data_IF_195576271856
#
_entry.id   IF_195576271856
#
_cell.length_a   1.000
_cell.length_b   1.000
_cell.length_c   1.000
_cell.angle_alpha   90.00
_cell.angle_beta   90.00
_cell.angle_gamma   90.00
#
_symmetry.space_group_name_H-M   'P 1'
#
loop_
_entity.id
_entity.type
_entity.pdbx_description
1 polymer ?
#
# COMPACT_ATOMS: atom_id res chain seq x y z
N UNK A 1 17.00 -19.50 6.95
CA UNK A 1 16.62 -18.52 6.31
C UNK A 1 15.80 -18.28 6.27
N UNK A 2 14.45 -17.10 6.80
CA UNK A 2 13.23 -16.88 6.10
C UNK A 2 13.37 -16.64 4.57
N UNK A 3 12.56 -16.90 3.66
CA UNK A 3 12.95 -16.89 2.33
C UNK A 3 11.37 -16.81 1.41
N UNK A 4 11.30 -15.61 1.01
CA UNK A 4 9.74 -15.69 0.06
C UNK A 4 9.37 -16.43 -0.82
N UNK A 5 8.16 -17.46 -0.89
CA UNK A 5 7.70 -18.18 -1.52
C UNK A 5 6.46 -17.29 -2.36
N UNK A 6 6.51 -17.64 -3.73
CA UNK A 6 5.02 -17.28 -4.78
C UNK A 6 4.14 -17.81 -4.22
N UNK A 7 3.35 -17.19 -3.88
CA UNK A 7 1.96 -18.25 -3.61
C UNK A 7 0.87 -17.80 -4.41
N UNK A 8 1.09 -16.63 -5.21
CA UNK A 8 0.07 -16.80 -6.42
C UNK A 8 0.58 -16.27 -7.35
N UNK A 9 0.85 -16.68 -8.46
CA UNK A 9 2.03 -16.46 -9.61
C UNK A 9 0.82 -15.24 -10.79
N UNK A 10 0.34 -14.69 -10.25
CA UNK A 10 -0.62 -13.69 -10.99
C UNK A 10 -0.22 -13.29 -12.20
N UNK A 11 1.07 -13.22 -12.14
CA UNK A 11 1.88 -11.97 -13.25
C UNK A 11 1.02 -10.92 -13.19
N UNK A 12 0.58 -9.96 -12.30
CA UNK A 12 -0.14 -8.49 -11.73
C UNK A 12 0.76 -7.73 -13.02
N UNK A 13 0.42 -6.79 -14.02
CA UNK A 13 0.87 -5.50 -14.44
C UNK A 13 1.35 -4.41 -13.25
N UNK A 14 0.68 -4.38 -12.21
CA UNK A 14 0.99 -3.39 -11.13
C UNK A 14 0.19 -3.99 -9.68
N UNK A 15 0.55 -4.71 -9.36
CA UNK A 15 -0.16 -5.50 -8.45
C UNK A 15 0.14 -4.45 -6.83
N UNK A 16 -0.82 -3.95 -6.02
CA UNK A 16 -0.93 -2.75 -5.34
C UNK A 16 -1.72 -3.61 -4.23
N UNK A 17 -1.10 -2.83 -2.90
CA UNK A 17 -2.33 -2.50 -2.26
C UNK A 17 -2.98 -4.33 -1.13
N UNK A 18 -1.94 -4.99 -0.67
CA UNK A 18 -2.86 -5.93 -0.29
C UNK A 18 -2.89 -5.46 1.39
N UNK A 19 -4.72 -6.51 1.82
CA UNK A 19 -4.96 -6.52 2.82
C UNK A 19 -5.49 -7.85 3.34
N UNK A 20 -5.01 -7.61 4.38
CA UNK A 20 -5.71 -9.01 5.59
C UNK A 20 -6.89 -8.62 5.89
N UNK A 21 -8.15 -9.47 5.39
CA UNK A 21 -9.68 -9.65 6.19
C UNK A 21 -9.03 -10.88 6.65
N UNK A 22 -9.30 -10.76 8.43
CA UNK A 22 -9.09 -11.39 9.47
C UNK A 22 -10.47 -12.35 9.54
N UNK A 23 -11.53 -12.08 9.18
CA UNK A 23 -12.58 -12.13 9.32
C UNK A 23 -13.01 -13.31 8.11
N UNK A 24 -12.46 -13.02 7.41
CA UNK A 24 -13.12 -13.97 6.13
C UNK A 24 -11.70 -15.00 5.98
N UNK A 25 -10.73 -15.05 6.52
CA UNK A 25 -9.28 -15.45 6.18
C UNK A 25 -8.82 -15.16 4.34
N UNK A 26 -9.00 -13.95 3.90
CA UNK A 26 -8.41 -13.60 2.90
C UNK A 26 -7.74 -12.60 2.75
N UNK A 27 -6.96 -12.82 1.67
CA UNK A 27 -5.80 -11.58 1.26
C UNK A 27 -6.55 -10.87 -0.14
N UNK A 28 -7.06 -9.47 0.01
CA UNK A 28 -7.93 -8.76 -1.02
C UNK A 28 -6.37 -8.03 -1.44
N UNK A 29 -6.14 -7.63 -2.78
CA UNK A 29 -5.17 -7.09 -3.36
C UNK A 29 -5.60 -6.15 -4.64
N UNK A 30 -4.52 -5.18 -5.71
CA UNK A 30 -5.68 -4.38 -6.69
C UNK A 30 -4.37 -4.80 -7.73
N UNK A 31 -4.96 -5.04 -9.11
CA UNK A 31 -4.13 -4.50 -10.08
C UNK A 31 -4.77 -3.35 -10.71
N UNK A 32 -3.40 -2.49 -10.59
CA UNK A 32 -3.76 -0.80 -10.93
C UNK A 32 -3.91 -0.86 -12.43
N UNK A 33 -3.48 -1.33 -13.33
CA UNK A 33 -2.78 -1.00 -14.56
C UNK A 33 -3.81 -2.55 -15.13
N UNK A 34 -4.09 -3.57 -14.81
CA UNK A 34 -5.42 -4.45 -15.57
C UNK A 34 -6.78 -4.18 -14.33
N UNK A 35 -6.96 -3.07 -14.18
CA UNK A 35 -8.27 -2.44 -12.89
C UNK A 35 -9.04 -3.85 -12.53
N UNK A 36 -8.65 -4.62 -11.79
CA UNK A 36 -9.15 -5.25 -10.76
C UNK A 36 -8.95 -5.35 -9.33
N UNK A 37 -10.17 -5.15 -8.58
CA UNK A 37 -9.76 -5.95 -7.08
C UNK A 37 -9.82 -7.24 -7.16
N UNK A 38 -8.78 -8.09 -6.58
CA UNK A 38 -8.71 -9.38 -6.33
C UNK A 38 -8.98 -10.28 -4.85
N UNK A 39 -9.37 -11.06 -4.80
CA UNK A 39 -9.50 -11.62 -3.07
C UNK A 39 -8.89 -13.27 -3.17
N UNK A 40 -7.82 -13.38 -3.13
CA UNK A 40 -6.56 -14.27 -2.95
C UNK A 40 -7.34 -15.38 -1.53
N UNK A 41 -7.60 -16.69 -1.41
CA UNK A 41 -7.92 -17.56 -0.74
C UNK A 41 -6.43 -18.21 -0.69
N UNK A 42 -5.54 -17.70 0.42
CA UNK A 42 -4.79 -18.95 0.69
C UNK A 42 -4.56 -20.25 1.16
N UNK A 43 -5.92 -20.66 1.84
CA UNK A 43 -6.27 -22.34 1.87
C UNK A 43 -6.61 -22.88 0.66
N UNK A 44 -7.25 -22.83 -0.58
CA UNK A 44 -7.75 -22.89 -1.36
C UNK A 44 -6.11 -23.20 -2.67
N UNK A 45 -5.93 -21.88 -2.77
CA UNK A 45 -4.83 -21.12 -3.77
C UNK A 45 -6.10 -20.07 -4.58
N UNK A 46 -6.96 -20.31 -4.72
CA UNK A 46 -7.50 -19.62 -5.81
C UNK A 46 -7.67 -17.78 -5.37
N UNK A 47 -7.98 -17.15 -6.59
CA UNK A 47 -7.79 -15.81 -6.77
C UNK A 47 -9.03 -15.42 -7.56
N UNK A 48 -9.76 -14.40 -7.33
CA UNK A 48 -11.15 -14.71 -8.07
C UNK A 48 -10.71 -12.42 -8.71
N UNK A 49 -10.75 -12.47 -9.66
CA UNK A 49 -10.63 -10.97 -10.19
C UNK A 49 -12.25 -10.16 -10.38
N UNK A 50 -12.20 -9.40 -9.90
CA UNK A 50 -13.41 -8.46 -9.78
C UNK A 50 -13.42 -7.37 -10.88
N UNK A 51 -13.52 -6.79 -11.89
CA UNK A 51 -13.24 -6.14 -13.15
C UNK A 51 -13.31 -4.62 -12.15
N UNK A 52 -13.04 -3.46 -12.73
CA UNK A 52 -13.31 -2.29 -11.69
C UNK A 52 -13.23 -1.00 -13.15
N UNK A 53 -14.26 -0.19 -13.33
CA UNK A 53 -14.67 0.43 -14.10
C UNK A 53 -13.22 1.30 -14.74
N UNK A 54 -12.43 1.78 -13.88
CA UNK A 54 -10.91 2.62 -13.99
C UNK A 54 -9.72 2.16 -12.71
N UNK A 55 -8.44 2.67 -12.65
CA UNK A 55 -7.65 2.59 -12.16
C UNK A 55 -7.89 2.66 -10.60
N UNK A 56 -8.46 1.17 -9.83
CA UNK A 56 -8.72 1.39 -8.73
C UNK A 56 -7.02 1.17 -7.67
N UNK A 57 -6.70 2.11 -7.02
CA UNK A 57 -5.19 2.56 -6.57
C UNK A 57 -5.01 1.79 -5.06
N UNK A 58 -6.42 2.60 -4.57
CA UNK A 58 -5.99 1.81 -2.76
C UNK A 58 -7.72 1.19 -2.57
N UNK A 59 -7.54 0.82 -1.48
CA UNK A 59 -8.67 0.26 -1.12
C UNK A 59 -8.91 0.31 0.60
N UNK A 60 -9.66 0.40 2.01
CA UNK A 60 -9.57 -0.21 3.04
C UNK A 60 -10.90 -1.23 2.87
N UNK A 61 -11.17 -1.81 3.58
CA UNK A 61 -12.21 -3.10 3.97
C UNK A 61 -13.27 -2.00 4.83
N UNK A 62 -14.26 -2.05 4.57
CA UNK A 62 -15.65 -1.40 5.34
C UNK A 62 -15.73 -2.27 6.56
N UNK A 63 -16.65 -1.92 7.64
CA UNK A 63 -17.24 -2.91 8.88
C UNK A 63 -18.52 -3.37 8.50
N UNK A 64 -19.21 -3.06 7.34
CA UNK A 64 -20.53 -4.04 6.78
C UNK A 64 -20.26 -5.00 5.96
N UNK A 65 -18.51 -5.03 5.56
CA UNK A 65 -17.89 -6.03 4.71
C UNK A 65 -17.59 -6.06 3.65
N UNK A 66 -18.10 -4.26 3.03
CA UNK A 66 -17.79 -3.46 1.70
C UNK A 66 -16.56 -3.20 1.47
N UNK A 67 -16.00 -1.70 0.95
CA UNK A 67 -15.02 -1.62 0.84
C UNK A 67 -14.99 0.12 0.79
N UNK A 68 -14.52 0.98 0.90
CA UNK A 68 -13.88 2.21 0.24
C UNK A 68 -12.55 2.25 -0.63
N UNK A 69 -12.87 3.04 -1.66
CA UNK A 69 -11.45 2.72 -2.63
C UNK A 69 -11.27 4.08 -3.35
N UNK A 70 -10.00 3.83 -3.27
CA UNK A 70 -9.27 5.32 -4.30
C UNK A 70 -9.10 5.05 -5.51
N UNK A 71 -9.86 5.36 -6.31
CA UNK A 71 -9.64 5.19 -7.86
C UNK A 71 -9.52 6.53 -8.33
N UNK A 72 -8.77 6.42 -9.60
CA UNK A 72 -8.61 7.76 -10.78
C UNK A 72 -9.14 8.73 -10.89
N UNK A 73 -10.54 8.79 -10.30
CA UNK A 73 -11.29 10.02 -10.69
C UNK A 73 -12.03 10.36 -9.11
N UNK A 74 -11.86 9.38 -7.95
CA UNK A 74 -12.50 9.94 -6.81
C UNK A 74 -12.29 8.94 -6.02
N UNK A 75 -12.68 8.79 -5.36
CA UNK A 75 -13.26 8.36 -3.59
C UNK A 75 -14.30 7.65 -4.43
N UNK A 76 -14.95 6.28 -3.85
CA UNK A 76 -15.96 5.42 -4.08
C UNK A 76 -16.14 4.20 -3.04
N UNK A 77 -17.16 4.26 -2.85
CA UNK A 77 -17.95 3.02 -1.85
C UNK A 77 -18.09 1.72 -2.52
N UNK A 78 -17.82 0.67 -2.30
CA UNK A 78 -17.78 -0.94 -2.77
C UNK A 78 -18.68 -1.16 -2.00
N UNK A 79 -19.60 -2.28 -2.67
CA UNK A 79 -20.39 -3.68 -1.93
C UNK A 79 -19.41 -4.67 -1.24
N UNK A 80 -20.29 -5.36 -0.81
CA UNK A 80 -19.40 -6.48 -0.46
C UNK A 80 -18.79 -7.68 -1.38
N UNK A 81 -19.08 -7.63 -2.66
CA UNK A 81 -19.01 -8.12 -3.95
C UNK A 81 -17.77 -7.51 -4.51
N UNK A 82 -17.60 -6.05 -3.97
CA UNK A 82 -16.70 -5.12 -4.76
C UNK A 82 -17.23 -4.49 -5.80
N UNK A 83 -18.38 -4.37 -6.37
CA UNK A 83 -19.05 -3.52 -7.17
C UNK A 83 -19.48 -2.36 -6.83
N UNK A 84 -19.15 -1.01 -7.63
CA UNK A 84 -19.49 0.15 -7.07
C UNK A 84 -20.76 0.74 -6.79
N UNK A 85 -21.01 1.25 -5.54
CA UNK A 85 -22.40 1.30 -5.31
C UNK A 85 -22.46 3.04 -5.58
N UNK A 86 -21.88 3.80 -5.47
CA UNK A 86 -21.54 5.11 -5.29
C UNK A 86 -20.35 6.03 -5.23
N UNK A 87 -20.28 7.34 -5.93
CA UNK A 87 -18.57 7.83 -5.57
C UNK A 87 -19.17 8.43 -4.12
N UNK A 88 -18.11 9.01 -3.49
CA UNK A 88 -17.96 9.57 -2.58
C UNK A 88 -17.43 11.16 -2.30
N UNK A 89 -16.21 10.96 -2.93
CA UNK A 89 -15.62 12.18 -3.77
C UNK A 89 -15.12 12.52 -5.14
N UNK A 90 -15.19 13.53 -5.30
CA UNK A 90 -13.98 13.68 -6.67
C UNK A 90 -12.48 13.44 -6.51
N UNK A 91 -11.91 13.07 -7.39
CA UNK A 91 -10.33 13.56 -7.11
C UNK A 91 -10.25 15.05 -6.99
N UNK A 92 -9.46 15.78 -6.11
CA UNK A 92 -9.63 17.12 -6.38
C UNK A 92 -8.24 17.43 -7.09
N UNK A 93 -7.28 16.60 -7.90
CA UNK A 93 -6.00 16.80 -8.69
C UNK A 93 -6.76 16.53 -10.13
N UNK A 94 -6.20 16.81 -11.23
CA UNK A 94 -6.72 17.00 -12.13
C UNK A 94 -6.76 15.09 -13.16
N UNK A 95 -7.48 14.73 -13.26
CA UNK A 95 -7.33 12.97 -13.88
C UNK A 95 -6.86 12.49 -14.62
N UNK A 96 -6.60 13.59 -15.60
CA UNK A 96 -5.80 13.33 -17.01
C UNK A 96 -3.58 13.10 -16.52
N UNK A 97 -3.54 13.61 -15.25
CA UNK A 97 -2.19 13.38 -15.43
C UNK A 97 -1.61 13.09 -13.78
N UNK A 98 -2.81 13.12 -12.81
CA UNK A 98 -2.98 12.24 -11.66
C UNK A 98 -4.06 11.31 -11.22
N UNK A 99 -3.99 10.33 -10.08
CA UNK A 99 -4.74 9.56 -10.00
C UNK A 99 -4.42 9.36 -8.30
N UNK A 100 -5.47 8.71 -7.45
CA UNK A 100 -5.24 8.34 -6.03
C UNK A 100 -4.12 7.12 -6.49
N UNK A 101 -3.27 6.22 -5.61
CA UNK A 101 -2.06 6.00 -5.64
C UNK A 101 -2.31 4.59 -4.18
N UNK A 102 -1.65 5.15 -3.28
CA UNK A 102 -1.33 4.06 -2.25
C UNK A 102 -2.41 4.92 -1.09
N UNK A 103 -3.28 4.11 -0.23
CA UNK A 103 -4.20 4.78 1.14
C UNK A 103 -4.29 3.50 1.98
N UNK A 104 -4.57 3.95 3.01
CA UNK A 104 -5.35 3.02 4.58
C UNK A 104 -5.78 3.62 5.43
N UNK A 105 -6.76 3.03 5.68
CA UNK A 105 -7.65 3.90 7.24
C UNK A 105 -6.79 3.80 8.69
N UNK A 106 -6.92 4.71 9.12
CA UNK A 106 -6.89 5.03 10.86
C UNK A 106 -7.43 4.10 11.74
N UNK A 107 -7.03 4.20 12.75
CA UNK A 107 -8.07 3.19 13.31
C UNK A 107 -9.42 3.78 14.01
N UNK A 108 -9.75 4.89 13.45
CA UNK A 108 -10.49 5.61 13.64
C UNK A 108 -11.69 5.65 12.48
N UNK A 109 -11.27 5.00 10.86
CA UNK A 109 -12.07 4.99 10.20
C UNK A 109 -11.82 5.31 9.09
N UNK A 110 -10.70 6.46 9.44
CA UNK A 110 -10.93 7.96 8.41
C UNK A 110 -9.87 6.97 7.28
N UNK A 111 -10.10 7.49 5.95
CA UNK A 111 -9.48 6.62 5.23
C UNK A 111 -8.35 8.04 4.38
N UNK A 112 -7.33 6.91 4.82
CA UNK A 112 -6.08 8.29 4.13
C UNK A 112 -5.18 7.27 3.23
N UNK A 113 -5.34 8.42 2.25
CA UNK A 113 -4.88 7.93 0.59
C UNK A 113 -4.11 9.05 -0.05
N UNK A 114 -2.89 8.79 -1.06
CA UNK A 114 -2.17 9.28 -1.54
C UNK A 114 -2.55 9.73 -2.99
N UNK A 115 -1.58 10.79 -3.56
CA UNK A 115 -2.04 10.76 -4.78
C UNK A 115 -0.13 10.50 -5.50
N UNK A 116 -0.32 10.57 -7.05
CA UNK A 116 0.66 10.66 -7.57
C UNK A 116 0.72 11.51 -8.81
N UNK A 117 1.87 12.42 -9.01
CA UNK A 117 2.43 13.03 -10.03
C UNK A 117 2.51 12.37 -11.37
N UNK A 118 1.82 11.94 -12.67
CA UNK A 118 2.26 11.17 -13.38
C UNK A 118 3.30 10.96 -13.98
N UNK A 119 3.38 12.84 -14.94
CA UNK A 119 4.37 13.22 -15.06
C UNK A 119 6.43 13.21 -14.12
N UNK A 120 5.89 13.21 -13.08
CA UNK A 120 6.85 13.71 -12.16
C UNK A 120 7.42 14.79 -12.09
N UNK A 121 7.00 15.75 -12.52
CA UNK A 121 7.56 17.05 -13.01
C UNK A 121 7.08 18.54 -12.16
N UNK A 122 5.80 18.20 -11.41
CA UNK A 122 5.06 19.53 -11.15
C UNK A 122 5.36 19.19 -9.72
N UNK A 123 6.07 18.45 -8.89
CA UNK A 123 5.40 18.27 -7.40
C UNK A 123 3.88 18.35 -6.91
N UNK A 124 3.23 17.82 -7.97
CA UNK A 124 1.54 18.38 -7.69
C UNK A 124 0.92 17.08 -7.20
N UNK A 125 1.52 15.97 -6.23
CA UNK A 125 0.66 15.25 -5.59
C UNK A 125 0.79 15.35 -4.00
N UNK A 126 -0.50 14.81 -3.41
CA UNK A 126 -0.27 15.22 -2.06
C UNK A 126 -1.15 13.91 -1.30
N UNK A 127 -1.20 14.21 0.31
CA UNK A 127 -1.69 13.11 1.18
C UNK A 127 -2.86 13.91 1.77
N UNK A 128 -3.46 13.01 1.56
CA UNK A 128 -5.14 13.25 2.17
C UNK A 128 -5.85 12.25 2.78
N UNK A 129 -7.16 13.15 3.51
CA UNK A 129 -7.51 12.37 4.57
C UNK A 129 -9.38 12.65 4.00
N UNK A 130 -9.65 11.30 3.68
CA UNK A 130 -11.34 11.37 3.80
C UNK A 130 -12.06 10.70 5.05
N UNK A 131 -12.58 11.89 5.69
CA UNK A 131 -13.32 11.64 6.93
C UNK A 131 -14.75 12.94 6.90
N UNK A 132 -16.20 11.59 7.10
CA UNK A 132 -17.05 13.02 7.23
C UNK A 132 -17.27 13.62 6.27
N UNK A 133 -17.48 12.94 5.26
CA UNK A 133 -17.78 13.39 3.65
C UNK A 133 -16.81 14.70 3.88
N UNK A 134 -15.89 14.66 3.25
CA UNK A 134 -14.60 16.05 3.75
C UNK A 134 -13.96 15.09 2.85
N UNK A 135 -13.08 15.80 2.02
CA UNK A 135 -11.57 15.70 1.58
C UNK A 135 -10.53 16.51 2.04
N UNK A 136 -10.30 16.15 3.03
CA UNK A 136 -8.83 17.17 3.90
C UNK A 136 -7.39 17.02 3.05
N UNK A 137 -6.68 18.24 2.33
CA UNK A 137 -5.49 17.74 2.37
C UNK A 137 -4.26 18.40 3.43
N UNK A 138 -3.74 16.94 3.55
CA UNK A 138 -2.75 16.85 4.78
C UNK A 138 -1.10 17.45 4.35
N UNK A 139 -0.72 16.99 3.41
CA UNK A 139 0.71 17.34 2.44
C UNK A 139 0.64 17.73 1.59
N UNK A 140 1.38 18.62 1.04
CA UNK A 140 1.61 18.51 -0.27
C UNK A 140 2.85 18.73 -0.74
N UNK A 141 3.49 18.63 -2.38
CA UNK A 141 4.81 19.02 -2.68
C UNK A 141 5.67 17.55 -3.14
N UNK A 142 4.45 16.75 -3.65
CA UNK A 142 5.26 15.55 -3.28
C UNK A 142 4.88 14.92 -4.90
N UNK A 143 5.54 13.66 -5.05
CA UNK A 143 5.74 13.38 -6.69
C UNK A 143 5.06 11.82 -6.76
N UNK A 144 5.11 11.18 -5.64
CA UNK A 144 3.87 9.86 -5.61
C UNK A 144 4.05 9.65 -3.93
N UNK A 145 2.56 9.62 -3.44
CA UNK A 145 2.79 9.65 -2.01
C UNK A 145 2.33 8.12 -2.33
N UNK A 146 2.80 7.20 -1.51
CA UNK A 146 2.85 5.95 -0.96
C UNK A 146 3.49 5.72 0.80
N UNK A 147 3.28 4.12 0.71
CA UNK A 147 3.69 3.81 2.31
C UNK A 147 2.75 4.18 3.34
N UNK A 148 1.44 4.82 3.40
CA UNK A 148 0.94 5.03 4.27
C UNK A 148 0.49 3.60 5.28
N UNK A 149 1.38 3.88 6.66
CA UNK A 149 0.79 3.35 8.07
C UNK A 149 0.80 4.37 8.84
N UNK A 150 0.57 3.69 10.15
CA UNK A 150 0.35 4.42 11.41
C UNK A 150 1.20 3.43 12.28
N UNK A 151 1.97 4.24 13.15
CA UNK A 151 2.80 3.67 14.72
C UNK A 151 1.22 2.92 15.44
N UNK A 152 1.60 2.02 16.25
CA UNK A 152 0.66 1.24 17.09
C UNK A 152 0.62 2.12 18.03
N UNK A 153 0.79 2.91 18.97
CA UNK A 153 0.30 4.29 19.76
C UNK A 153 -0.55 5.07 19.14
N UNK A 154 -0.65 5.34 17.60
CA UNK A 154 -1.22 6.20 16.93
C UNK A 154 -0.48 7.45 17.65
N UNK A 155 0.98 7.94 17.62
CA UNK A 155 1.50 9.14 18.20
C UNK A 155 1.74 9.82 16.44
N UNK A 156 2.48 8.37 15.65
CA UNK A 156 2.89 8.95 14.68
C UNK A 156 2.11 8.55 13.06
N UNK A 157 1.91 8.89 12.04
CA UNK A 157 1.81 8.55 10.60
C UNK A 157 2.79 8.64 9.76
N UNK A 158 3.26 7.84 8.54
CA UNK A 158 4.12 7.67 8.19
C UNK A 158 3.36 7.18 6.79
N UNK A 159 4.62 8.49 5.72
CA UNK A 159 4.54 8.07 4.57
C UNK A 159 5.38 8.51 3.53
N UNK A 160 5.51 7.74 2.10
CA UNK A 160 6.71 7.82 1.83
C UNK A 160 6.27 8.85 -0.04
N UNK A 161 7.78 9.17 -0.51
CA UNK A 161 7.74 9.76 -1.76
C UNK A 161 8.47 9.20 -2.32
N UNK A 162 8.21 8.02 -3.08
CA UNK A 162 8.95 7.26 -3.50
C UNK A 162 10.06 7.70 -4.49
N UNK A 163 10.28 9.02 -5.53
CA UNK A 163 10.95 9.44 -6.61
C UNK A 163 12.44 10.22 -5.37
N UNK A 164 11.64 10.41 -4.57
CA UNK A 164 12.65 11.02 -3.30
C UNK A 164 12.93 10.45 -2.16
N UNK A 165 13.11 9.14 -2.79
CA UNK A 165 14.07 7.45 -1.81
C UNK A 165 13.66 8.40 -0.02
N UNK A 166 12.39 8.97 -0.08
CA UNK A 166 12.47 9.44 1.37
C UNK A 166 11.43 8.77 2.23
N UNK A 167 11.11 8.54 3.60
CA UNK A 167 9.98 8.32 3.87
C UNK A 167 9.88 9.74 5.03
N UNK A 168 8.49 9.74 5.22
CA UNK A 168 8.43 10.98 6.05
C UNK A 168 7.42 10.59 7.49
N UNK A 169 7.29 11.47 8.25
CA UNK A 169 6.49 10.99 9.34
C UNK A 169 5.56 12.16 9.71
N UNK A 170 4.35 12.42 10.42
CA UNK A 170 4.03 13.48 11.42
C UNK A 170 3.54 13.11 12.50
N UNK A 171 3.67 13.55 13.42
CA UNK A 171 3.22 13.92 14.60
C UNK A 171 1.40 13.78 14.60
N UNK A 172 0.50 12.63 15.37
CA UNK A 172 -0.47 12.18 14.49
C UNK A 172 -0.97 12.05 15.90
N UNK A 173 -2.44 12.84 16.22
CA UNK A 173 -3.60 12.61 16.96
C UNK A 173 -4.84 11.99 16.38
N UNK A 174 -5.29 10.43 17.26
CA UNK A 174 -6.05 9.71 16.50
C UNK A 174 -7.45 10.12 16.65
N UNK A 175 -7.09 10.63 17.78
CA UNK A 175 -8.74 11.52 18.62
C UNK A 175 -9.34 12.60 17.31
N UNK A 176 -8.46 13.46 16.87
CA UNK A 176 -8.74 14.67 15.99
C UNK A 176 -8.38 14.28 14.65
N UNK A 177 -7.76 13.38 14.16
CA UNK A 177 -7.43 12.92 13.06
C UNK A 177 -6.15 14.02 12.35
N UNK A 178 -6.06 14.99 13.37
CA UNK A 178 -4.93 16.24 13.23
C UNK A 178 -3.19 15.35 12.73
N UNK A 179 -3.10 15.92 11.51
CA UNK A 179 -0.92 15.66 11.84
C UNK A 179 -0.33 16.37 11.75
N UNK A 180 0.51 16.78 12.26
CA UNK A 180 1.79 17.77 12.55
C UNK A 180 2.36 18.14 11.35
N UNK A 181 3.30 18.99 11.05
CA UNK A 181 4.24 19.44 9.95
C UNK A 181 5.12 17.75 9.42
N UNK A 182 5.62 18.19 8.50
CA UNK A 182 6.34 16.82 7.87
C UNK A 182 7.33 16.91 8.34
N UNK A 183 8.15 15.62 8.70
CA UNK A 183 9.34 15.67 9.70
C UNK A 183 10.14 14.22 8.45
N UNK A 184 11.79 14.89 7.71
CA UNK A 184 12.47 13.20 7.04
C UNK A 184 12.56 12.52 8.43
N UNK A 185 12.15 11.14 8.08
CA UNK A 185 12.15 10.24 8.80
C UNK A 185 13.41 9.16 8.82
N UNK A 186 13.01 8.56 7.24
CA UNK A 186 14.17 7.77 6.83
C UNK A 186 14.77 7.97 5.65
N UNK A 187 16.03 8.31 4.90
CA UNK A 187 16.15 8.58 3.64
C UNK A 187 17.07 7.17 2.65
N UNK A 188 16.66 6.59 2.05
CA UNK A 188 17.54 5.92 1.37
C UNK A 188 18.51 6.82 -0.12
N UNK A 189 19.66 6.28 0.24
CA UNK A 189 20.51 6.59 -0.47
C UNK A 189 20.58 5.77 -1.42
N UNK A 190 20.21 6.09 -3.23
CA UNK A 190 20.67 5.09 -4.01
C UNK A 190 22.39 5.00 -4.71
N UNK A 191 22.21 3.89 -5.50
CA UNK A 191 23.88 3.92 -5.46
C UNK A 191 23.64 3.20 -7.22
N UNK A 192 24.54 2.92 -8.05
CA UNK A 192 24.82 2.68 -9.43
C UNK A 192 24.06 1.18 -9.53
N UNK A 193 23.96 0.43 -8.19
CA UNK A 193 23.81 -1.19 -8.30
C UNK A 193 22.74 -1.16 -7.03
N UNK A 194 22.08 -0.32 -6.64
CA UNK A 194 20.81 -0.33 -5.65
C UNK A 194 20.16 1.17 -5.62
N UNK A 195 18.57 1.26 -6.26
CA UNK A 195 18.08 2.35 -6.43
C UNK A 195 16.51 1.51 -5.82
N UNK A 196 16.68 0.76 -5.02
CA UNK A 196 15.24 0.62 -3.75
C UNK A 196 14.62 1.84 -3.38
N UNK A 197 13.56 2.10 -3.80
CA UNK A 197 12.67 3.11 -3.63
C UNK A 197 11.36 2.79 -2.65
N UNK A 198 11.61 3.39 -1.27
CA UNK A 198 10.88 3.00 -0.37
C UNK A 198 8.75 3.41 -1.16
N UNK A 199 8.07 2.24 -1.12
CA UNK A 199 6.57 2.48 -2.02
C UNK A 199 5.55 1.90 -0.66
N UNK A 200 5.15 1.00 -0.83
CA UNK A 200 3.81 0.17 0.00
C UNK A 200 4.24 -0.10 1.41
N UNK A 201 3.73 -0.43 2.48
CA UNK A 201 4.14 -0.60 3.52
C UNK A 201 3.00 -0.75 4.85
N UNK A 202 3.69 -1.74 6.07
CA UNK A 202 3.03 -1.91 7.22
C UNK A 202 3.60 -1.93 8.19
N UNK A 203 2.81 -2.12 9.27
CA UNK A 203 3.81 -1.74 10.79
C UNK A 203 3.43 -2.88 11.29
N UNK A 204 4.39 -3.48 11.98
CA UNK A 204 4.45 -4.94 12.75
C UNK A 204 3.82 -4.27 14.63
N UNK A 205 3.33 -5.73 15.18
CA UNK A 205 3.38 -5.27 16.61
C UNK A 205 3.83 -4.91 18.06
N UNK A 206 5.53 -4.72 17.28
CA UNK A 206 6.66 -3.89 17.67
C UNK A 206 6.30 -2.71 17.86
N UNK A 207 5.80 -2.21 16.44
CA UNK A 207 6.05 -0.60 15.94
C UNK A 207 7.16 -0.56 14.98
N UNK A 208 7.67 -1.63 13.99
CA UNK A 208 8.22 -1.27 13.43
C UNK A 208 8.26 -1.41 12.14
N UNK A 209 8.11 -0.50 10.73
CA UNK A 209 7.34 0.27 9.72
C UNK A 209 8.47 -1.33 8.63
N UNK A 210 7.48 -1.39 8.15
CA UNK A 210 7.79 -2.41 6.59
C UNK A 210 7.82 -2.19 5.82
N UNK A 211 8.60 -1.72 4.68
CA UNK A 211 8.36 -1.13 4.01
C UNK A 211 8.45 -1.73 2.28
N UNK A 212 8.48 -1.92 1.64
CA UNK A 212 8.88 -2.87 -0.04
C UNK A 212 9.69 -1.80 -0.79
N UNK A 213 10.45 -2.59 -1.85
CA UNK A 213 11.65 -0.96 -2.07
C UNK A 213 11.43 -1.71 -3.33
N UNK A 214 10.75 -1.21 -4.42
CA UNK A 214 10.43 -1.02 -5.43
C UNK A 214 11.65 -0.94 -6.18
N UNK A 215 12.34 -1.53 -7.09
CA UNK A 215 13.63 -1.96 -8.23
C UNK A 215 14.58 -2.21 -6.91
N UNK A 216 14.22 -2.41 -6.04
CA UNK A 216 15.18 -3.00 -4.96
C UNK A 216 14.99 -4.78 -4.82
N UNK A 217 14.47 -4.99 -4.53
CA UNK A 217 14.38 -6.49 -4.80
C UNK A 217 14.02 -7.34 -3.41
N UNK A 218 13.81 -5.98 -2.58
CA UNK A 218 13.37 -6.14 -1.01
C UNK A 218 12.66 -5.49 -0.41
N UNK A 219 12.15 -5.88 1.11
CA UNK A 219 11.15 -5.35 1.90
C UNK A 219 12.35 -5.52 3.23
N UNK A 220 12.18 -3.86 3.74
CA UNK A 220 13.10 -3.59 4.86
C UNK A 220 12.04 -3.73 5.76
N UNK A 221 12.52 -3.95 7.51
CA UNK A 221 12.19 -3.59 8.54
C UNK A 221 12.97 -2.00 9.57
N UNK A 222 12.37 -1.48 9.75
CA UNK A 222 12.79 -0.24 9.95
C UNK A 222 12.07 0.40 11.40
N UNK A 223 12.95 0.26 12.34
CA UNK A 223 12.93 0.42 14.05
C UNK A 223 11.81 1.87 13.88
N UNK A 224 11.25 2.01 15.31
CA UNK A 224 10.98 3.63 15.04
C UNK A 224 11.65 4.81 15.62
N UNK A 225 12.56 4.40 15.32
CA UNK A 225 14.07 5.75 15.63
C UNK A 225 14.58 5.70 13.69
N UNK A 226 13.83 4.77 13.56
CA UNK A 226 14.09 4.98 11.66
C UNK A 226 15.78 4.54 10.80
N UNK A 227 15.99 3.81 11.66
CA UNK A 227 16.64 2.56 11.38
C UNK A 227 16.52 0.90 10.85
N UNK A 228 16.89 0.81 9.32
CA UNK A 228 17.17 -0.53 9.09
C UNK A 228 17.81 -1.41 10.14
N UNK A 229 16.59 -2.07 10.73
CA UNK A 229 16.81 -3.33 11.72
C UNK A 229 17.39 -4.63 10.72
N UNK A 230 16.29 -4.91 9.73
CA UNK A 230 16.56 -6.17 9.03
C UNK A 230 15.87 -5.94 7.75
N UNK A 231 16.44 -6.88 6.69
CA UNK A 231 16.60 -7.01 5.40
C UNK A 231 16.04 -8.23 4.42
N UNK A 232 15.20 -8.50 3.87
CA UNK A 232 14.47 -9.53 3.22
C UNK A 232 14.41 -9.55 2.04
N UNK A 233 15.45 -10.07 0.98
CA UNK A 233 15.29 -10.05 -0.25
C UNK A 233 14.41 -10.93 -0.97
N UNK A 234 13.86 -10.37 -2.16
CA UNK A 234 12.31 -11.27 -3.14
C UNK A 234 13.18 -11.67 -4.08
N UNK A 235 12.52 -12.81 -4.69
CA UNK A 235 12.96 -13.39 -6.20
C UNK A 235 12.21 -12.58 -6.98
N UNK A 236 12.37 -11.12 -7.09
CA UNK A 236 11.63 -10.09 -7.95
C UNK A 236 11.86 -8.31 -7.59
N UNK A 237 12.40 -7.90 -8.85
CA UNK A 237 12.69 -6.64 -8.62
C UNK A 237 12.10 -5.43 -8.30
N UNK A 238 11.09 -5.48 -8.60
CA UNK A 238 9.83 -4.56 -8.14
C UNK A 238 8.87 -5.04 -7.45
N UNK A 239 9.21 -5.25 -5.31
CA UNK A 239 8.29 -5.32 -4.58
C UNK A 239 7.42 -3.91 -4.35
N UNK A 240 6.20 -4.10 -4.51
CA UNK A 240 5.19 -2.40 -4.07
C UNK A 240 4.46 -2.28 -3.06
N UNK A 241 3.90 -3.55 -2.22
CA UNK A 241 3.68 -3.34 -0.88
C UNK A 241 3.24 -4.56 0.15
N UNK A 242 3.45 -4.34 1.34
CA UNK A 242 3.94 -5.66 2.08
C UNK A 242 2.19 -5.12 3.15
N UNK A 243 1.60 -6.88 3.27
CA UNK A 243 0.72 -7.01 4.29
C UNK A 243 0.76 -8.39 5.43
N UNK A 244 0.93 -8.34 6.88
CA UNK A 244 0.35 -8.96 7.36
C UNK A 244 -0.90 -9.70 7.43
N UNK A 245 -0.69 -11.02 7.22
CA UNK A 245 -2.08 -11.84 7.13
C UNK A 245 -1.74 -13.17 7.89
N UNK A 246 -2.57 -14.53 7.74
CA UNK A 246 -2.54 -15.37 8.63
C UNK A 246 -3.29 -15.16 9.78
N UNK A 247 -4.03 -16.82 10.84
CA UNK A 247 -4.55 -16.42 12.00
C UNK A 247 -3.80 -15.84 13.44
N UNK A 248 -2.65 -16.26 13.00
CA UNK A 248 -1.71 -15.31 14.15
C UNK A 248 -0.88 -14.08 13.34
N UNK A 249 -1.44 -13.34 12.36
CA UNK A 249 -0.68 -12.50 11.56
C UNK A 249 1.14 -12.22 11.27
N UNK A 250 1.35 -13.60 11.27
CA UNK A 250 2.76 -13.46 10.73
C UNK A 250 3.43 -14.18 9.82
N UNK A 251 2.69 -14.40 8.58
CA UNK A 251 2.31 -14.31 7.30
C UNK A 251 2.60 -12.90 6.80
N UNK A 252 3.74 -12.63 6.12
CA UNK A 252 3.92 -11.66 5.45
C UNK A 252 3.90 -11.20 4.09
N UNK A 253 2.73 -11.04 3.42
CA UNK A 253 2.37 -11.29 1.78
C UNK A 253 3.25 -9.96 1.49
N UNK A 254 3.57 -10.10 0.36
CA UNK A 254 4.19 -9.04 -0.92
C UNK A 254 3.99 -9.13 -2.26
N UNK A 255 3.15 -8.00 -2.55
CA UNK A 255 2.70 -7.65 -3.94
C UNK A 255 3.71 -6.77 -4.80
N UNK A 256 3.76 -7.50 -5.90
CA UNK A 256 4.81 -7.03 -6.75
C UNK A 256 4.48 -6.36 -8.19
N UNK A 257 5.45 -6.04 -9.35
CA UNK A 257 4.48 -5.21 -10.83
C UNK A 257 5.81 -6.07 -11.53
N UNK A 258 5.03 -5.79 -12.52
CA UNK A 258 6.23 -6.74 -14.09
C UNK A 258 6.05 -5.41 -14.76
N UNK A 259 4.75 -4.61 -15.34
CA UNK A 259 4.76 -3.80 -15.87
C UNK A 259 6.10 -3.25 -16.64
N UNK A 260 6.58 -3.05 -17.75
CA UNK A 260 7.66 -2.10 -18.15
C UNK A 260 9.25 -2.96 -17.81
N UNK A 261 9.03 -4.21 -16.97
CA UNK A 261 10.29 -4.91 -17.25
C UNK A 261 10.61 -5.71 -18.28
N UNK A 262 12.25 -5.59 -18.47
CA UNK A 262 12.77 -6.24 -19.93
C UNK A 262 12.62 -7.81 -19.79
N UNK A 263 12.75 -8.23 -20.90
CA UNK A 263 12.30 -9.19 -21.19
C UNK A 263 12.97 -10.22 -20.75
N UNK A 264 14.81 -9.98 -20.33
CA UNK A 264 15.42 -10.69 -19.76
C UNK A 264 15.71 -10.76 -18.69
N UNK A 265 14.96 -9.74 -17.58
CA UNK A 265 14.55 -9.45 -16.62
C UNK A 265 13.82 -10.64 -15.59
N UNK A 266 12.70 -10.36 -16.49
CA UNK A 266 11.55 -11.64 -16.61
C UNK A 266 12.09 -12.74 -17.03
N UNK A 267 13.06 -12.97 -17.63
CA UNK A 267 13.41 -15.19 -17.85
C UNK A 267 13.88 -14.68 -16.57
N UNK A 268 14.63 -13.81 -16.00
CA UNK A 268 15.29 -14.08 -14.29
C UNK A 268 14.24 -14.24 -13.23
N UNK A 269 13.77 -13.41 -13.53
CA UNK A 269 11.95 -13.51 -12.32
C UNK A 269 10.93 -13.61 -12.98
N UNK A 270 11.14 -15.28 -13.28
CA UNK A 270 9.35 -15.20 -14.19
C UNK A 270 8.30 -15.10 -12.85
N UNK A 271 8.35 -14.93 -11.71
CA UNK A 271 7.24 -14.49 -10.93
C UNK A 271 7.22 -13.11 -11.01
N UNK A 272 7.75 -12.37 -11.26
CA UNK A 272 7.19 -11.09 -11.45
C UNK A 272 5.91 -10.58 -11.68
N UNK A 273 5.45 -9.79 -10.72
CA UNK A 273 3.92 -9.76 -11.05
C UNK A 273 3.07 -10.00 -9.81
N UNK A 274 3.86 -11.70 -9.63
CA UNK A 274 3.37 -12.34 -8.36
C UNK A 274 3.19 -11.52 -6.96
N UNK A 275 2.05 -12.58 -5.95
CA UNK A 275 2.27 -12.52 -4.80
C UNK A 275 3.22 -13.49 -3.90
N UNK A 276 3.73 -12.85 -2.82
CA UNK A 276 4.81 -13.66 -1.89
C UNK A 276 4.51 -13.52 -0.69
N UNK A 277 4.87 -14.54 -0.01
CA UNK A 277 4.60 -14.66 1.25
C UNK A 277 6.00 -15.08 1.92
N UNK A 278 5.51 -14.87 3.28
CA UNK A 278 7.11 -15.44 4.38
C UNK A 278 6.54 -15.80 5.71
N UNK A 279 7.06 -16.16 6.51
CA UNK A 279 6.81 -16.20 7.89
C UNK A 279 7.39 -15.77 8.47
N UNK A 280 7.05 -14.87 9.18
CA UNK A 280 8.28 -13.97 10.15
C UNK A 280 8.18 -13.60 11.63
N UNK A 281 9.17 -13.37 12.48
CA UNK A 281 8.73 -13.54 13.96
C UNK A 281 7.98 -13.00 14.96
N UNK A 282 7.77 -11.98 14.34
CA UNK A 282 6.62 -10.79 14.88
C UNK A 282 5.71 -10.63 13.80
N UNK A 283 4.68 -10.49 14.96
CA UNK A 283 3.14 -10.21 14.09
C UNK A 283 2.88 -9.27 13.68
N UNK A 284 2.14 -9.27 12.64
CA UNK A 284 1.65 -7.91 11.99
C UNK A 284 0.36 -7.19 13.10
N UNK A 285 -0.34 -6.17 12.96
CA UNK A 285 -1.61 -5.52 13.54
C UNK A 285 -2.69 -6.20 12.49
N UNK A 286 -4.08 -5.74 13.26
CA UNK A 286 -5.31 -6.32 12.31
C UNK A 286 -5.87 -5.15 11.74
N UNK A 287 -5.82 -5.20 10.43
CA UNK A 287 -6.13 -4.09 9.30
C UNK A 287 -7.45 -2.73 9.59
N UNK A 288 -7.26 -1.98 10.24
CA UNK A 288 -8.45 -1.09 10.82
C UNK A 288 -9.19 -0.80 9.47
N UNK A 289 -10.92 -0.50 9.95
CA UNK A 289 -11.59 -0.83 8.87
C UNK A 289 -12.20 0.44 8.75
N UNK A 290 -12.27 1.10 7.19
CA UNK A 290 -13.04 2.17 7.61
C UNK A 290 -14.87 2.49 7.97
N UNK A 291 -15.01 3.57 8.40
CA UNK A 291 -16.50 4.18 9.13
C UNK A 291 -16.41 5.18 7.94
N UNK A 292 -16.80 5.12 6.58
CA UNK A 292 -17.41 6.30 5.81
C UNK A 292 -18.50 7.00 6.03
N UNK A 293 -19.25 6.77 6.99
CA UNK A 293 -20.61 7.23 7.11
C UNK A 293 -20.66 7.53 8.79
#
# INVERSE_FOLDING_TARGET
MQTFECVLPAAAALGECPRWDERRAKLWWVDIQAPALHCFDPATGQDTAIPTPENIACFSLTEDGGFIAGMRTGIFLLDEKGQVVRKLCANPENPATSRFNDGRCDARGRFWLGTLDEPKAANAAALYRYADGALTKIDAGLLTSNGMAFSPDYRWCYHSDTPRFTIYRHSYDIETGEAGPREDWVKFEPTPTDRGRPDGASVDSEGHYWSALYEGGRVVRISPEGKVVEEFQLPARCPTMCAFGGGDLRTLYVTTARQGRPASELEQYPQSGGVFAMRVPVAGLVEKRSAPE
#
